data_IF_280180374875
#
_entry.id   IF_280180374875
#
_cell.length_a   1.000
_cell.length_b   1.000
_cell.length_c   1.000
_cell.angle_alpha   90.00
_cell.angle_beta   90.00
_cell.angle_gamma   90.00
#
_symmetry.space_group_name_H-M   'P 1'
#
loop_
_entity.id
_entity.type
_entity.pdbx_description
1 polymer ?
#
# COMPACT_ATOMS: atom_id res chain seq x y z
N UNK A 1 -5.40 23.39 53.34
CA UNK A 1 -6.25 22.80 51.96
C UNK A 1 -5.35 22.59 50.74
N UNK A 2 -4.98 21.27 50.16
CA UNK A 2 -4.31 21.27 48.97
C UNK A 2 -4.68 20.22 47.77
N UNK A 3 -4.61 21.72 47.10
CA UNK A 3 -5.89 21.25 45.75
C UNK A 3 -4.62 20.14 45.12
N UNK A 4 -5.45 19.06 44.75
CA UNK A 4 -4.65 17.86 43.82
C UNK A 4 -4.74 18.22 42.03
N UNK A 5 -4.09 18.72 41.59
CA UNK A 5 -3.91 18.69 39.73
C UNK A 5 -3.65 17.50 39.53
N UNK A 6 -4.68 17.27 38.98
CA UNK A 6 -4.72 16.05 38.37
C UNK A 6 -4.26 16.18 36.52
N UNK A 7 -3.02 15.84 36.43
CA UNK A 7 -2.03 16.44 35.08
C UNK A 7 -2.98 14.78 33.87
N UNK A 8 -3.89 15.29 33.79
CA UNK A 8 -3.93 14.23 32.46
C UNK A 8 -3.26 14.33 31.27
N UNK A 9 -2.21 13.68 31.40
CA UNK A 9 -1.26 13.60 29.64
C UNK A 9 -2.31 12.62 28.93
N UNK A 10 -2.63 13.31 27.68
CA UNK A 10 -3.41 12.92 26.39
C UNK A 10 -2.44 12.05 25.62
N UNK A 11 -2.39 10.74 25.74
CA UNK A 11 -0.80 10.47 24.76
C UNK A 11 -1.81 10.35 23.84
N UNK A 12 -2.29 11.37 22.83
CA UNK A 12 -2.96 11.02 21.31
C UNK A 12 -1.69 11.07 20.53
N UNK A 13 -1.01 10.48 19.73
CA UNK A 13 -0.79 10.04 18.47
C UNK A 13 -1.21 10.95 17.50
N UNK A 14 -0.78 11.92 17.07
CA UNK A 14 -1.36 12.73 16.41
C UNK A 14 -1.60 11.85 14.97
N UNK A 15 -2.22 12.34 14.03
CA UNK A 15 -2.40 11.20 12.53
C UNK A 15 -0.89 11.91 11.72
N UNK A 16 -0.87 13.61 11.58
CA UNK A 16 0.52 13.55 11.36
C UNK A 16 1.69 13.28 11.94
N UNK A 17 1.82 12.81 13.23
CA UNK A 17 3.21 12.31 13.52
C UNK A 17 3.31 10.77 13.05
N UNK A 18 2.31 10.07 12.85
CA UNK A 18 1.81 8.39 12.05
C UNK A 18 2.68 8.96 10.67
N UNK A 19 2.09 9.71 9.54
CA UNK A 19 2.61 10.17 8.76
C UNK A 19 4.11 10.27 8.44
N UNK A 20 4.31 11.49 9.62
CA UNK A 20 5.72 11.56 9.14
C UNK A 20 6.70 10.47 10.07
N UNK A 21 6.44 9.60 10.45
CA UNK A 21 7.22 8.14 10.58
C UNK A 21 7.43 7.36 9.70
N UNK A 22 6.39 7.12 8.77
CA UNK A 22 6.10 6.38 7.71
C UNK A 22 7.04 7.11 6.47
N UNK A 23 6.95 8.50 6.81
CA UNK A 23 7.68 8.74 5.38
C UNK A 23 9.15 9.19 5.84
N UNK A 24 9.87 8.64 7.13
CA UNK A 24 10.88 8.60 7.23
C UNK A 24 11.92 7.10 6.77
N UNK A 25 10.91 6.13 6.53
CA UNK A 25 11.06 4.65 5.91
C UNK A 25 11.81 5.08 4.58
N UNK A 26 11.15 5.86 3.76
CA UNK A 26 11.47 5.92 2.14
C UNK A 26 12.56 6.89 1.99
N UNK A 27 13.38 7.38 2.56
CA UNK A 27 14.36 7.90 2.61
C UNK A 27 15.99 6.79 2.90
N UNK A 28 15.61 5.63 2.45
CA UNK A 28 16.59 5.10 2.36
C UNK A 28 17.84 5.28 1.21
N UNK A 29 18.91 5.80 1.18
CA UNK A 29 19.73 6.10 0.15
C UNK A 29 19.87 4.89 -0.63
N UNK A 30 19.95 4.85 -2.03
CA UNK A 30 20.26 3.99 -2.97
C UNK A 30 21.65 3.65 -3.08
N UNK A 31 21.97 2.51 -1.54
CA UNK A 31 23.44 2.22 -1.67
C UNK A 31 23.32 1.17 -2.30
N UNK A 32 23.81 1.44 -3.95
CA UNK A 32 23.76 0.11 -4.90
C UNK A 32 24.94 -0.83 -4.12
N UNK A 33 24.97 -1.55 -2.88
CA UNK A 33 25.15 -2.79 -2.99
C UNK A 33 25.15 -3.94 -3.85
N UNK A 34 25.98 -4.08 -5.02
CA UNK A 34 26.50 -4.98 -5.59
C UNK A 34 26.78 -6.30 -4.86
N UNK A 35 25.71 -6.39 -4.36
CA UNK A 35 25.76 -8.00 -4.27
C UNK A 35 25.48 -8.85 -5.34
N UNK A 36 26.37 -9.78 -5.81
CA UNK A 36 26.47 -10.65 -6.63
C UNK A 36 26.38 -11.80 -5.52
N UNK A 37 24.85 -12.23 -6.15
CA UNK A 37 24.64 -13.26 -5.42
C UNK A 37 23.09 -13.71 -5.63
N UNK A 38 23.13 -14.36 -7.02
CA UNK A 38 22.45 -15.38 -7.29
C UNK A 38 20.89 -15.38 -6.96
N UNK A 39 19.92 -15.38 -8.18
CA UNK A 39 19.11 -16.22 -8.73
C UNK A 39 17.65 -16.04 -7.42
N UNK A 40 17.01 -14.96 -7.30
CA UNK A 40 15.84 -15.04 -6.90
C UNK A 40 15.06 -15.97 -7.41
N UNK A 41 14.98 -17.02 -6.75
CA UNK A 41 14.14 -18.01 -7.43
C UNK A 41 12.96 -17.00 -6.72
N UNK A 42 11.99 -17.06 -7.68
CA UNK A 42 10.75 -16.43 -7.56
C UNK A 42 10.15 -16.74 -6.56
N UNK A 43 9.30 -16.30 -5.37
CA UNK A 43 8.64 -17.66 -4.25
C UNK A 43 7.61 -17.97 -4.69
N UNK A 44 7.42 -19.55 -5.15
CA UNK A 44 6.15 -19.71 -5.41
C UNK A 44 5.56 -19.92 -4.40
N UNK A 45 4.10 -19.46 -4.55
CA UNK A 45 2.86 -19.52 -3.07
C UNK A 45 2.85 -21.03 -3.81
N UNK A 46 2.38 -21.85 -2.51
CA UNK A 46 1.63 -22.86 -2.48
C UNK A 46 0.10 -22.70 -3.22
N UNK A 47 -0.57 -21.56 -3.45
CA UNK A 47 -1.77 -21.04 -2.92
C UNK A 47 -2.05 -19.79 -3.72
N UNK A 48 -2.77 -19.14 -4.07
CA UNK A 48 -2.77 -17.14 -4.10
C UNK A 48 -2.69 -16.46 -2.60
N UNK A 49 -1.91 -16.16 -2.78
CA UNK A 49 -1.33 -15.38 -1.16
C UNK A 49 -2.33 -14.07 -1.31
N UNK A 50 -3.30 -13.36 -2.47
CA UNK A 50 -4.28 -12.34 -2.34
C UNK A 50 -5.23 -12.92 -1.97
N UNK A 51 -5.52 -13.98 -1.20
CA UNK A 51 -6.92 -14.59 -0.79
C UNK A 51 -7.77 -13.37 0.07
N UNK A 52 -7.34 -12.46 0.80
CA UNK A 52 -7.91 -11.20 0.96
C UNK A 52 -8.13 -10.39 0.56
N UNK A 53 -7.77 -10.10 -0.84
CA UNK A 53 -8.02 -9.10 -2.46
C UNK A 53 -7.39 -7.73 -2.24
N UNK A 54 -7.64 -6.70 -2.78
CA UNK A 54 -7.08 -5.40 -2.37
C UNK A 54 -8.06 -4.24 -2.10
N UNK A 55 -7.78 -3.47 -1.34
CA UNK A 55 -8.40 -2.22 -1.06
C UNK A 55 -7.56 -1.03 -1.31
N UNK A 56 -8.18 0.27 -1.36
CA UNK A 56 -8.16 1.39 -1.65
C UNK A 56 -8.62 2.50 -0.93
N UNK A 57 -8.06 3.71 -0.23
CA UNK A 57 -8.52 4.82 0.38
C UNK A 57 -7.53 5.88 0.64
N UNK A 58 -8.16 6.95 0.79
CA UNK A 58 -7.87 8.51 1.36
C UNK A 58 -7.32 8.85 0.26
N UNK A 59 -8.45 9.30 -0.74
CA UNK A 59 -8.65 9.90 -2.44
C UNK A 59 -8.46 11.25 -2.35
N UNK A 60 -7.07 11.73 -2.96
CA UNK A 60 -6.85 13.02 -2.80
C UNK A 60 -6.77 13.41 -4.58
N UNK A 61 -6.90 14.31 -4.93
CA UNK A 61 -6.52 14.99 -6.39
C UNK A 61 -6.21 14.19 -7.12
N UNK A 62 -4.77 14.01 -6.92
CA UNK A 62 -3.04 13.76 -7.62
C UNK A 62 -3.17 12.01 -6.83
N UNK A 63 -3.29 11.80 -5.99
CA UNK A 63 -3.60 10.36 -5.43
C UNK A 63 -4.10 9.99 -4.59
N UNK A 64 -3.73 8.30 -4.34
CA UNK A 64 -4.87 7.53 -3.74
C UNK A 64 -4.08 6.23 -3.06
N UNK A 65 -3.89 6.01 -1.76
CA UNK A 65 -3.50 5.08 -1.34
C UNK A 65 -4.07 3.51 -1.82
N UNK A 66 -3.54 2.57 -2.29
CA UNK A 66 -3.63 1.33 -2.61
C UNK A 66 -2.94 0.16 -1.04
N UNK A 67 -3.63 -0.95 -1.31
CA UNK A 67 -2.97 -1.73 -0.36
C UNK A 67 -3.48 -3.36 -0.66
N UNK A 68 -2.66 -4.36 -0.07
CA UNK A 68 -3.05 -5.38 -0.02
C UNK A 68 -2.79 -6.59 1.15
N UNK A 69 -2.14 -7.23 1.73
CA UNK A 69 -2.24 -8.35 2.74
C UNK A 69 -1.82 -9.64 2.25
N UNK A 70 -0.46 -10.24 2.05
CA UNK A 70 -0.19 -11.67 1.27
C UNK A 70 -0.74 -12.79 2.71
N UNK A 71 -1.63 -13.23 2.70
CA UNK A 71 -1.85 -14.52 3.58
C UNK A 71 -2.71 -15.83 2.58
N UNK A 72 -1.85 -16.57 2.40
CA UNK A 72 -2.21 -17.90 2.06
C UNK A 72 -3.74 -18.56 2.41
N UNK A 73 -3.11 -18.75 3.72
CA UNK A 73 -4.10 -19.33 4.72
C UNK A 73 -4.77 -17.84 5.88
N UNK A 74 -5.61 -17.39 5.80
CA UNK A 74 -5.81 -16.29 6.24
C UNK A 74 -6.39 -16.54 7.75
N UNK A 75 -7.00 -17.78 7.84
CA UNK A 75 -7.81 -18.22 9.06
C UNK A 75 -6.77 -18.97 9.96
N UNK A 76 -5.27 -19.35 9.05
CA UNK A 76 -4.29 -20.31 10.00
C UNK A 76 -2.62 -19.48 10.03
N UNK A 77 -2.97 -18.52 10.65
CA UNK A 77 -1.56 -18.07 10.54
C UNK A 77 -0.85 -16.60 9.61
N UNK A 78 -2.10 -16.62 8.24
CA UNK A 78 -1.72 -15.90 7.03
C UNK A 78 -1.09 -17.08 6.43
N UNK A 79 -0.14 -18.22 6.78
CA UNK A 79 0.64 -18.93 5.68
C UNK A 79 1.80 -18.38 5.36
N UNK A 80 2.38 -17.18 5.67
CA UNK A 80 3.73 -16.68 5.12
C UNK A 80 4.88 -17.01 5.88
N UNK A 81 6.06 -16.96 5.24
CA UNK A 81 7.35 -17.47 5.90
C UNK A 81 7.56 -15.97 6.53
N UNK A 82 8.06 -16.19 7.89
CA UNK A 82 8.99 -15.17 8.71
C UNK A 82 10.18 -14.15 7.96
N UNK A 83 9.97 -13.97 6.44
CA UNK A 83 10.75 -13.34 6.12
C UNK A 83 10.05 -11.86 5.19
N UNK A 84 10.93 -10.83 4.41
CA UNK A 84 9.83 -10.10 4.06
C UNK A 84 10.20 -10.50 2.26
N UNK A 85 9.35 -9.80 1.86
CA UNK A 85 8.84 -10.19 0.64
C UNK A 85 8.10 -9.64 -0.60
N UNK A 86 9.35 -9.33 -1.53
CA UNK A 86 8.73 -8.10 -3.00
C UNK A 86 7.51 -8.49 -3.27
N UNK A 87 6.57 -7.07 -3.29
CA UNK A 87 5.17 -6.91 -3.97
C UNK A 87 5.49 -5.91 -4.78
N UNK A 88 5.32 -6.55 -6.18
CA UNK A 88 5.03 -5.60 -7.35
C UNK A 88 3.43 -4.89 -7.62
N UNK A 89 3.05 -3.32 -8.04
CA UNK A 89 2.02 -3.02 -8.03
C UNK A 89 1.87 -2.29 -9.24
N UNK A 90 0.65 -2.24 -9.78
CA UNK A 90 0.58 -1.25 -11.38
C UNK A 90 -0.74 -0.44 -10.97
N UNK A 91 -0.75 0.66 -11.54
CA UNK A 91 -2.12 1.24 -11.66
C UNK A 91 -2.20 1.63 -13.43
N UNK A 92 -3.46 1.43 -14.18
CA UNK A 92 -4.02 1.70 -15.37
C UNK A 92 -4.68 2.53 -15.43
N UNK A 93 -5.28 2.84 -16.50
CA UNK A 93 -6.68 3.51 -16.44
C UNK A 93 -7.88 2.69 -17.01
N UNK A 94 -6.99 1.85 -17.66
CA UNK A 94 -7.91 0.54 -18.38
C UNK A 94 -7.85 -0.66 -17.43
N UNK A 95 -8.70 -1.37 -17.40
CA UNK A 95 -9.11 -2.57 -16.39
C UNK A 95 -8.06 -3.75 -17.03
N UNK A 96 -8.06 -3.79 -18.30
CA UNK A 96 -6.99 -4.76 -19.61
C UNK A 96 -5.78 -4.23 -18.97
N UNK A 97 -5.15 -2.95 -18.83
CA UNK A 97 -3.67 -2.87 -17.88
C UNK A 97 -3.49 -2.63 -19.33
N UNK A 98 -3.97 -2.17 -19.85
CA UNK A 98 -3.03 -1.58 -21.97
C UNK A 98 -2.47 -0.45 -21.68
N UNK A 99 -2.58 0.19 -20.66
CA UNK A 99 -2.08 1.35 -20.32
C UNK A 99 -1.72 1.63 -18.39
N UNK A 100 -0.68 1.01 -18.59
CA UNK A 100 -0.05 1.01 -17.44
C UNK A 100 0.96 2.70 -17.14
N UNK A 101 -0.06 3.55 -16.01
CA UNK A 101 0.73 4.65 -15.92
C UNK A 101 1.64 5.12 -14.87
N UNK A 102 1.54 4.05 -13.56
CA UNK A 102 2.63 4.03 -12.42
C UNK A 102 2.71 2.37 -12.18
N UNK A 103 3.55 2.49 -11.32
CA UNK A 103 4.02 1.04 -11.20
C UNK A 103 5.51 1.31 -10.17
N UNK A 104 5.17 0.09 -9.49
CA UNK A 104 6.69 0.11 -8.20
C UNK A 104 6.92 -1.56 -7.45
N UNK A 105 7.79 -1.23 -6.90
CA UNK A 105 7.14 -2.37 -5.88
C UNK A 105 7.70 -1.62 -4.16
N UNK A 106 6.88 -2.77 -3.42
CA UNK A 106 6.81 -2.43 -1.56
C UNK A 106 7.51 -3.81 -1.38
N UNK A 107 7.93 -3.69 0.22
CA UNK A 107 8.25 -5.05 0.95
C UNK A 107 6.70 -5.48 1.27
N UNK A 108 6.27 -6.50 1.59
CA UNK A 108 5.75 -6.98 2.56
C UNK A 108 6.63 -7.77 3.82
N UNK A 109 6.56 -6.94 5.10
CA UNK A 109 7.28 -7.26 6.41
C UNK A 109 6.58 -8.47 6.99
N UNK A 110 7.08 -9.04 7.49
CA UNK A 110 6.48 -10.47 8.29
C UNK A 110 5.53 -9.42 9.97
N UNK A 111 6.28 -8.31 10.31
CA UNK A 111 6.46 -7.55 11.45
C UNK A 111 4.94 -7.10 11.08
N UNK A 112 4.57 -6.59 10.29
CA UNK A 112 3.28 -6.19 9.31
C UNK A 112 2.33 -7.02 8.94
N UNK A 113 2.25 -8.33 9.15
CA UNK A 113 1.60 -9.09 8.94
C UNK A 113 1.35 -9.23 7.56
N UNK A 114 2.57 -8.65 6.92
CA UNK A 114 2.57 -9.03 5.24
C UNK A 114 1.60 -8.12 4.49
N UNK A 115 1.38 -7.46 5.26
CA UNK A 115 0.50 -6.02 4.60
C UNK A 115 1.22 -5.18 3.81
N UNK A 116 0.83 -4.65 2.67
CA UNK A 116 1.66 -3.64 1.95
C UNK A 116 0.48 -2.19 1.76
N UNK A 117 0.92 -1.13 1.83
CA UNK A 117 0.43 0.20 1.84
C UNK A 117 1.47 0.83 0.48
N UNK A 118 0.54 1.59 -0.30
CA UNK A 118 1.20 2.11 -1.71
C UNK A 118 0.88 3.52 -1.85
N UNK A 119 1.48 4.48 -1.70
CA UNK A 119 0.76 5.89 -1.82
C UNK A 119 1.26 5.98 -3.58
N UNK A 120 0.41 6.09 -4.22
CA UNK A 120 0.45 6.65 -5.44
C UNK A 120 -0.09 7.86 -6.41
N UNK A 121 0.81 8.68 -6.51
CA UNK A 121 0.60 9.84 -6.57
C UNK A 121 0.84 10.09 -8.24
N UNK A 122 0.41 11.24 -8.57
CA UNK A 122 0.99 11.92 -10.25
C UNK A 122 -0.20 11.25 -10.83
N UNK A 123 -1.81 11.47 -9.93
CA UNK A 123 -2.64 10.86 -10.94
C UNK A 123 -3.28 12.33 -11.17
N UNK A 124 -4.49 11.89 -12.21
CA UNK A 124 -5.54 13.00 -12.63
C UNK A 124 -6.68 13.17 -12.16
N UNK A 125 -7.06 14.63 -11.25
CA UNK A 125 -8.30 14.16 -9.94
C UNK A 125 -9.71 14.08 -11.10
N UNK A 126 -10.47 13.32 -10.32
CA UNK A 126 -11.69 12.64 -10.53
C UNK A 126 -11.76 11.47 -12.39
N UNK A 127 -10.62 10.80 -11.67
CA UNK A 127 -10.56 9.79 -12.43
C UNK A 127 -10.92 8.41 -12.02
N UNK A 128 -11.29 7.28 -13.24
CA UNK A 128 -11.05 6.31 -12.39
C UNK A 128 -9.65 5.79 -12.93
N UNK A 129 -9.57 4.84 -11.99
CA UNK A 129 -8.24 3.86 -12.07
C UNK A 129 -8.60 2.29 -11.59
N UNK A 130 -7.35 1.64 -12.62
CA UNK A 130 -7.48 0.12 -11.82
C UNK A 130 -5.87 -0.35 -11.25
N UNK A 131 -6.15 -0.98 -10.67
CA UNK A 131 -4.99 -1.14 -10.11
C UNK A 131 -4.61 -3.20 -9.50
N UNK A 132 -3.14 -3.38 -9.52
CA UNK A 132 -3.23 -4.86 -9.39
C UNK A 132 -1.66 -4.83 -9.02
N UNK A 133 -1.66 -6.02 -7.49
CA UNK A 133 -0.39 -6.27 -7.22
C UNK A 133 0.18 -7.56 -7.67
N UNK A 134 1.54 -8.11 -8.02
CA UNK A 134 1.91 -9.21 -7.56
C UNK A 134 2.83 -9.42 -7.07
N UNK A 135 3.18 -10.60 -6.49
CA UNK A 135 3.47 -11.65 -5.23
C UNK A 135 4.20 -12.48 -5.99
N UNK A 136 5.51 -12.95 -6.62
CA UNK A 136 6.25 -14.11 -7.24
C UNK A 136 5.44 -14.54 -8.72
N UNK A 137 4.47 -15.28 -8.56
CA UNK A 137 4.13 -15.99 -10.16
C UNK A 137 2.69 -15.75 -9.77
N UNK A 138 2.37 -14.64 -8.75
CA UNK A 138 0.81 -15.06 -8.91
C UNK A 138 0.02 -13.29 -8.43
N UNK A 139 -0.85 -13.48 -9.29
CA UNK A 139 -1.49 -11.84 -9.46
C UNK A 139 -2.61 -11.65 -8.63
N UNK A 140 -2.73 -10.28 -7.82
CA UNK A 140 -3.99 -10.24 -6.68
C UNK A 140 -5.37 -9.82 -7.87
N UNK A 141 -6.75 -9.91 -7.49
CA UNK A 141 -7.62 -9.68 -8.26
C UNK A 141 -7.37 -7.89 -8.69
N UNK A 142 -8.18 -7.52 -9.41
CA UNK A 142 -8.44 -5.94 -10.42
C UNK A 142 -8.67 -5.26 -8.81
N UNK A 143 -7.91 -4.19 -8.58
CA UNK A 143 -8.75 -2.60 -7.43
C UNK A 143 -9.54 -1.97 -8.65
N UNK A 144 -10.22 -1.35 -7.81
CA UNK A 144 -10.97 0.15 -8.78
C UNK A 144 -10.57 1.14 -7.67
N UNK A 145 -10.49 2.01 -8.36
CA UNK A 145 -10.91 3.68 -7.49
C UNK A 145 -10.82 4.73 -8.18
N UNK A 146 -10.60 5.85 -7.16
CA UNK A 146 -11.10 6.87 -8.19
C UNK A 146 -10.75 8.25 -7.10
N UNK A 147 -9.49 9.71 -7.78
CA UNK A 147 -9.11 10.15 -7.06
C UNK A 147 -10.39 11.52 -6.56
N UNK A 148 -9.94 12.00 -6.13
CA UNK A 148 -10.81 13.24 -5.54
C UNK A 148 -10.82 13.94 -6.67
N UNK A 149 -12.14 15.00 -6.43
CA UNK A 149 -12.47 16.34 -7.84
C UNK A 149 -11.34 17.51 -6.99
N UNK A 150 -10.46 18.06 -8.45
CA UNK A 150 -9.85 18.76 -7.68
C UNK A 150 -10.39 19.91 -7.03
N UNK A 151 -9.27 20.37 -6.30
CA UNK A 151 -9.76 21.61 -4.64
C UNK A 151 -10.55 22.45 -5.15
N UNK A 152 -10.51 23.03 -6.44
CA UNK A 152 -11.05 24.17 -6.92
C UNK A 152 -12.87 23.75 -7.64
N UNK A 153 -12.73 22.53 -8.10
CA UNK A 153 -13.77 21.94 -8.55
C UNK A 153 -14.94 22.07 -7.53
N UNK A 154 -16.25 22.52 -8.19
CA UNK A 154 -17.52 22.10 -7.38
C UNK A 154 -18.56 21.26 -8.14
N UNK A 155 -18.14 20.24 -7.88
CA UNK A 155 -18.81 18.71 -8.18
C UNK A 155 -20.43 19.16 -8.43
N UNK A 156 -21.36 18.23 -9.13
CA UNK A 156 -22.59 19.08 -9.04
C UNK A 156 -23.09 18.04 -8.16
N UNK A 157 -22.13 16.66 -7.70
CA UNK A 157 -23.06 15.71 -7.08
C UNK A 157 -21.81 14.83 -6.48
N UNK A 158 -21.95 14.56 -4.96
CA UNK A 158 -21.03 13.96 -4.48
C UNK A 158 -21.83 12.04 -4.11
N UNK A 159 -21.34 11.62 -5.19
CA UNK A 159 -21.27 9.61 -4.80
C UNK A 159 -20.71 9.15 -4.39
#
# INVERSE_FOLDING_TARGET
>A
MLRKTTDKRRYGIERRDFLRYMAAVSAIPTIALRAEGQVTDRPRFSGNPFTLGVASGDPEPNGVVIWTKLAPKPLDGGGMPNEPMTVQWEVATDEAFSNVIRKGSALAMPQLGHSVHVEVDGLKPHRWYFYRFHAGNETSPVGRTRTAPAFDAMPDQLR
#
